data_IF_012376035564
#
_entry.id   IF_012376035564
#
_cell.length_a   1.000
_cell.length_b   1.000
_cell.length_c   1.000
_cell.angle_alpha   90.00
_cell.angle_beta   90.00
_cell.angle_gamma   90.00
#
_symmetry.space_group_name_H-M   'P 1'
#
loop_
_entity.id
_entity.type
_entity.pdbx_description
1 polymer ?
#
# COMPACT_ATOMS: atom_id res chain seq x y z
N UNK A 1 -37.10 13.41 -71.55
CA UNK A 1 -35.70 13.59 -71.10
C UNK A 1 -35.62 15.28 -70.35
N UNK A 2 -35.35 14.63 -68.66
CA UNK A 2 -35.33 15.98 -67.82
C UNK A 2 -33.76 16.26 -67.81
N UNK A 3 -33.75 17.68 -68.14
CA UNK A 3 -32.49 18.59 -68.23
C UNK A 3 -32.47 19.25 -67.01
N UNK A 4 -32.01 18.64 -65.95
CA UNK A 4 -31.33 18.74 -64.37
C UNK A 4 -30.82 19.83 -65.17
N UNK A 5 -31.75 21.26 -64.10
CA UNK A 5 -30.72 23.28 -63.89
C UNK A 5 -29.56 22.24 -63.12
N UNK A 6 -28.22 23.09 -64.40
CA UNK A 6 -27.09 23.25 -63.83
C UNK A 6 -27.13 23.80 -62.17
N UNK A 7 -27.59 24.84 -61.95
CA UNK A 7 -27.78 25.17 -60.50
C UNK A 7 -28.27 24.29 -59.30
N UNK A 8 -28.94 23.41 -59.54
CA UNK A 8 -29.18 22.31 -59.09
C UNK A 8 -28.38 21.29 -58.69
N UNK A 9 -27.96 20.97 -59.62
CA UNK A 9 -26.69 19.81 -59.91
C UNK A 9 -25.50 20.49 -58.50
N UNK A 10 -25.03 21.45 -59.02
CA UNK A 10 -24.13 22.23 -57.91
C UNK A 10 -24.27 22.65 -56.39
N UNK A 11 -25.46 22.50 -56.57
CA UNK A 11 -26.05 22.75 -55.29
C UNK A 11 -25.94 21.21 -54.24
N UNK A 12 -26.32 20.28 -54.97
CA UNK A 12 -26.22 18.65 -54.44
C UNK A 12 -24.93 18.14 -54.64
N UNK A 13 -24.10 18.84 -54.88
CA UNK A 13 -22.56 18.37 -55.29
C UNK A 13 -22.03 18.56 -54.15
N UNK A 14 -22.56 20.24 -53.94
CA UNK A 14 -21.68 20.76 -52.37
C UNK A 14 -22.55 20.31 -51.58
N UNK A 15 -23.63 20.45 -51.40
CA UNK A 15 -24.32 19.31 -50.09
C UNK A 15 -23.85 18.39 -50.02
N UNK A 16 -23.75 17.62 -51.00
CA UNK A 16 -23.01 15.99 -50.94
C UNK A 16 -21.30 16.07 -50.57
N UNK A 17 -20.46 17.04 -50.54
CA UNK A 17 -18.92 17.41 -50.10
C UNK A 17 -18.98 17.71 -48.69
N UNK A 18 -20.08 18.45 -48.46
CA UNK A 18 -20.26 19.24 -46.82
C UNK A 18 -20.35 17.94 -45.94
N UNK A 19 -21.53 16.92 -46.59
CA UNK A 19 -21.45 15.82 -45.81
C UNK A 19 -20.27 14.98 -45.84
N UNK A 20 -19.73 14.45 -46.86
CA UNK A 20 -18.48 14.18 -46.73
C UNK A 20 -17.20 14.70 -45.80
N UNK A 21 -16.92 15.79 -45.83
CA UNK A 21 -16.69 16.33 -45.29
C UNK A 21 -17.00 16.12 -43.45
N UNK A 22 -18.16 16.51 -42.78
CA UNK A 22 -18.81 16.17 -41.75
C UNK A 22 -18.53 14.99 -41.38
N UNK A 23 -18.90 13.94 -41.89
CA UNK A 23 -18.51 12.29 -41.67
C UNK A 23 -17.09 12.06 -41.46
N UNK A 24 -16.00 12.70 -42.34
CA UNK A 24 -14.41 12.50 -41.64
C UNK A 24 -14.37 13.30 -40.94
N UNK A 25 -14.92 14.42 -40.58
CA UNK A 25 -14.54 15.17 -39.13
C UNK A 25 -14.80 14.56 -38.04
N UNK A 26 -15.68 13.54 -38.01
CA UNK A 26 -16.55 12.06 -36.84
C UNK A 26 -15.77 11.57 -36.76
N UNK A 27 -15.10 11.53 -37.94
CA UNK A 27 -13.62 9.68 -37.93
C UNK A 27 -13.08 10.53 -37.26
N UNK A 28 -11.97 11.26 -37.39
CA UNK A 28 -10.94 12.04 -36.23
C UNK A 28 -11.45 12.46 -34.56
N UNK A 29 -12.54 12.37 -34.51
CA UNK A 29 -12.81 12.62 -32.96
C UNK A 29 -12.95 11.66 -32.34
N UNK A 30 -13.21 10.10 -32.93
CA UNK A 30 -13.44 9.30 -32.44
C UNK A 30 -11.80 8.73 -31.79
N UNK A 31 -11.39 9.78 -30.96
CA UNK A 31 -10.26 9.01 -30.16
C UNK A 31 -10.43 8.06 -29.52
N UNK A 32 -9.91 6.69 -29.25
CA UNK A 32 -10.31 5.83 -28.60
C UNK A 32 -9.53 6.45 -26.69
N UNK A 33 -10.58 6.07 -25.97
CA UNK A 33 -10.45 6.31 -24.47
C UNK A 33 -9.77 5.00 -24.40
N UNK A 34 -8.15 5.50 -24.15
CA UNK A 34 -7.33 4.24 -23.75
C UNK A 34 -7.42 4.10 -22.28
N UNK A 35 -8.47 3.14 -22.49
CA UNK A 35 -8.88 2.45 -21.08
C UNK A 35 -9.22 1.03 -21.81
N UNK A 36 -8.70 -0.26 -20.63
CA UNK A 36 -8.75 -2.03 -20.65
C UNK A 36 -7.75 -2.48 -21.22
N UNK A 37 -6.27 -1.75 -20.90
CA UNK A 37 -5.09 -2.90 -20.22
C UNK A 37 -4.99 -3.21 -18.27
N UNK A 38 -5.14 -2.08 -17.90
CA UNK A 38 -4.70 -1.77 -16.52
C UNK A 38 -5.99 -2.48 -15.21
N UNK A 39 -7.17 -2.45 -16.18
CA UNK A 39 -8.26 -3.12 -15.50
C UNK A 39 -8.61 -4.61 -14.83
N UNK A 40 -7.95 -5.48 -16.00
CA UNK A 40 -8.03 -6.91 -16.44
C UNK A 40 -6.74 -7.90 -15.44
N UNK A 41 -6.12 -7.04 -15.14
CA UNK A 41 -5.06 -8.09 -14.95
C UNK A 41 -5.22 -8.54 -13.52
N UNK A 42 -5.32 -10.29 -13.94
CA UNK A 42 -5.32 -11.27 -12.40
C UNK A 42 -3.89 -11.85 -11.94
N UNK A 43 -3.57 -11.34 -10.68
CA UNK A 43 -1.91 -11.88 -10.25
C UNK A 43 -2.80 -12.72 -9.71
N UNK A 44 -1.55 -13.47 -9.26
CA UNK A 44 -1.26 -14.88 -8.05
C UNK A 44 0.12 -14.01 -7.28
N UNK A 45 -0.55 -15.37 -5.66
CA UNK A 45 0.65 -14.69 -4.49
C UNK A 45 2.03 -14.96 -5.15
N UNK A 46 2.06 -15.92 -6.42
CA UNK A 46 3.62 -16.56 -6.88
C UNK A 46 4.24 -14.80 -7.62
N UNK A 47 3.63 -13.94 -7.88
CA UNK A 47 3.24 -12.83 -9.10
C UNK A 47 4.40 -12.37 -8.34
N UNK A 48 3.70 -11.71 -6.87
CA UNK A 48 4.15 -11.16 -6.06
C UNK A 48 5.18 -11.43 -5.07
N UNK A 49 5.43 -12.53 -4.78
CA UNK A 49 6.29 -13.24 -4.50
C UNK A 49 7.58 -12.89 -5.22
N UNK A 50 7.65 -13.07 -6.58
CA UNK A 50 8.74 -13.16 -7.58
C UNK A 50 8.92 -11.88 -7.71
N UNK A 51 8.55 -11.34 -7.29
CA UNK A 51 9.09 -10.03 -7.66
C UNK A 51 9.95 -9.52 -6.69
N UNK A 52 10.22 -10.16 -5.39
CA UNK A 52 11.27 -10.20 -4.25
C UNK A 52 10.25 -9.77 -3.09
N UNK A 53 8.71 -9.89 -2.87
CA UNK A 53 8.27 -9.48 -1.76
C UNK A 53 8.32 -10.94 -0.61
N UNK A 54 8.56 -10.84 0.68
CA UNK A 54 9.23 -11.45 1.47
C UNK A 54 7.82 -11.93 2.61
N UNK A 55 7.04 -12.85 2.36
CA UNK A 55 5.87 -12.98 3.26
C UNK A 55 6.11 -13.72 4.47
N UNK A 56 5.66 -12.85 5.37
CA UNK A 56 5.59 -12.46 7.13
C UNK A 56 4.39 -13.69 7.97
N UNK A 57 3.05 -13.15 7.22
CA UNK A 57 2.35 -13.57 8.50
C UNK A 57 0.92 -13.30 7.28
N UNK A 58 0.29 -13.53 8.05
CA UNK A 58 -1.77 -13.38 8.04
C UNK A 58 -2.08 -12.45 8.55
N UNK A 59 -3.42 -11.78 8.24
CA UNK A 59 -4.11 -10.67 8.96
C UNK A 59 -5.21 -11.93 9.53
N UNK A 60 -5.59 -11.27 10.84
CA UNK A 60 -6.65 -11.87 11.67
C UNK A 60 -8.09 -11.36 10.91
N UNK A 61 -8.27 -10.86 10.72
CA UNK A 61 -9.21 -10.13 9.95
C UNK A 61 -9.58 -10.57 8.36
N UNK A 62 -11.04 -10.65 8.47
CA UNK A 62 -11.51 -11.73 7.89
C UNK A 62 -12.05 -10.61 6.56
N UNK A 63 -11.15 -10.89 5.24
CA UNK A 63 -11.63 -10.04 4.01
C UNK A 63 -12.63 -11.13 3.39
N UNK A 64 -13.94 -10.43 3.20
CA UNK A 64 -14.75 -11.10 2.33
C UNK A 64 -14.45 -11.52 1.36
N UNK A 65 -14.88 -12.68 0.40
CA UNK A 65 -14.68 -12.90 -0.58
C UNK A 65 -12.91 -13.23 -0.72
N UNK A 66 -12.02 -12.68 -0.20
CA UNK A 66 -10.26 -12.73 -1.27
C UNK A 66 -10.11 -14.29 -1.13
N UNK A 67 -9.37 -14.20 -2.24
CA UNK A 67 -8.41 -15.39 -2.14
C UNK A 67 -7.14 -15.94 -1.18
N UNK A 68 -6.57 -14.81 -0.88
CA UNK A 68 -5.57 -14.35 -0.58
C UNK A 68 -4.89 -12.83 0.41
N UNK A 69 -4.95 -13.25 1.74
CA UNK A 69 -4.91 -11.81 2.60
C UNK A 69 -2.76 -12.67 2.85
N UNK A 70 -1.95 -11.42 3.15
CA UNK A 70 -0.82 -11.68 3.33
C UNK A 70 -0.14 -10.35 3.54
N UNK A 71 0.65 -9.93 5.10
CA UNK A 71 2.00 -9.27 5.16
C UNK A 71 3.37 -9.83 5.08
N UNK A 72 4.20 -9.06 4.79
CA UNK A 72 5.34 -9.44 4.81
C UNK A 72 6.02 -7.74 4.18
N UNK A 73 7.56 -7.73 3.43
CA UNK A 73 8.20 -6.99 3.11
C UNK A 73 8.56 -6.87 2.23
N UNK A 74 8.50 -5.75 1.88
CA UNK A 74 9.22 -5.60 0.33
C UNK A 74 10.03 -4.21 0.15
N UNK A 75 11.55 -4.25 -0.27
CA UNK A 75 12.49 -2.91 0.19
C UNK A 75 12.81 -2.51 1.38
N UNK A 76 12.41 -3.65 2.32
CA UNK A 76 12.58 -2.82 3.85
C UNK A 76 11.30 -2.78 4.48
N UNK A 77 10.24 -1.97 3.90
CA UNK A 77 8.62 -1.49 4.17
C UNK A 77 7.84 -2.89 4.44
N UNK A 78 6.77 -3.26 5.16
CA UNK A 78 6.07 -4.00 5.43
C UNK A 78 5.16 -3.81 4.60
N UNK A 79 4.39 -4.60 3.63
CA UNK A 79 3.24 -4.22 2.29
C UNK A 79 2.24 -5.29 2.92
N UNK A 80 1.36 -5.33 3.11
CA UNK A 80 -0.01 -5.80 3.22
C UNK A 80 -0.41 -6.58 1.02
N UNK A 81 -0.94 -7.33 1.37
CA UNK A 81 -1.05 -7.92 0.00
C UNK A 81 -2.33 -8.80 0.05
N UNK A 82 -3.59 -8.01 -0.67
CA UNK A 82 -4.69 -8.56 -0.68
C UNK A 82 -5.18 -9.39 -2.16
N UNK A 83 -6.05 -10.73 -2.38
CA UNK A 83 -5.70 -10.76 -4.00
C UNK A 83 -7.22 -11.24 -3.91
N UNK A 84 -8.11 -10.93 -4.76
CA UNK A 84 -9.55 -11.31 -4.94
C UNK A 84 -9.28 -12.06 -6.27
N UNK A 85 -10.54 -13.16 -6.45
CA UNK A 85 -10.70 -13.92 -7.29
C UNK A 85 -11.11 -12.96 -8.49
N UNK A 86 -11.31 -11.69 -8.57
CA UNK A 86 -11.87 -10.96 -9.72
C UNK A 86 -11.41 -9.60 -9.44
N UNK A 87 -11.25 -8.89 -10.67
CA UNK A 87 -10.88 -7.11 -10.31
C UNK A 87 -12.35 -6.43 -10.42
N UNK A 88 -13.60 -6.88 -10.47
CA UNK A 88 -14.93 -6.85 -9.91
C UNK A 88 -14.74 -6.22 -8.44
N UNK A 89 -14.57 -7.65 -7.65
CA UNK A 89 -14.52 -8.05 -6.37
C UNK A 89 -13.41 -6.53 -6.06
N UNK A 90 -12.13 -6.79 -6.73
CA UNK A 90 -11.49 -5.81 -5.69
C UNK A 90 -11.72 -4.52 -6.17
N UNK A 91 -12.06 -3.83 -6.94
CA UNK A 91 -12.29 -2.57 -6.76
C UNK A 91 -13.57 -1.97 -6.29
N UNK A 92 -14.22 -3.25 -5.94
CA UNK A 92 -16.01 -2.75 -4.80
C UNK A 92 -15.23 -3.49 -3.54
N UNK A 93 -15.20 -4.46 -3.16
CA UNK A 93 -14.87 -5.39 -1.55
C UNK A 93 -13.24 -4.90 -1.64
N UNK A 94 -12.43 -4.81 -1.97
CA UNK A 94 -11.03 -4.95 -1.82
C UNK A 94 -10.92 -3.04 -1.56
N UNK A 95 -11.52 -2.14 -2.04
CA UNK A 95 -11.61 -1.11 -1.86
C UNK A 95 -11.75 -0.52 -0.62
N UNK A 96 -13.05 -1.01 -0.47
CA UNK A 96 -13.57 -1.19 1.10
C UNK A 96 -12.60 -1.80 2.11
N UNK A 97 -11.96 -3.05 1.66
CA UNK A 97 -10.80 -3.15 2.94
C UNK A 97 -9.40 -2.45 2.90
N UNK A 98 -9.18 -1.40 1.63
CA UNK A 98 -7.78 -0.90 1.82
C UNK A 98 -8.73 0.60 2.78
N UNK A 99 -10.03 1.51 2.00
CA UNK A 99 -10.35 2.16 3.03
C UNK A 99 -10.36 1.98 4.50
N UNK A 100 -10.89 1.11 4.96
CA UNK A 100 -10.71 0.53 6.49
C UNK A 100 -9.50 0.21 7.25
N UNK A 101 -8.61 -1.12 6.13
CA UNK A 101 -7.33 -0.59 7.20
C UNK A 101 -6.55 0.53 7.31
N UNK A 102 -6.89 1.61 5.93
CA UNK A 102 -6.29 2.86 6.09
C UNK A 102 -6.65 4.11 7.11
N UNK A 103 -8.14 3.53 7.75
CA UNK A 103 -8.88 4.35 8.36
C UNK A 103 -8.16 5.31 9.31
N UNK A 104 -8.04 6.72 9.23
CA UNK A 104 -7.28 7.82 9.84
C UNK A 104 -8.95 8.37 10.67
N UNK A 105 -8.68 8.14 12.20
CA UNK A 105 -9.71 9.30 12.55
C UNK A 105 -9.37 10.42 13.73
N UNK A 106 -9.90 11.40 14.11
CA UNK A 106 -9.53 12.68 14.85
C UNK A 106 -9.62 11.74 16.43
N UNK A 107 -8.55 12.01 17.26
CA UNK A 107 -8.44 11.96 18.42
C UNK A 107 -9.08 12.29 19.34
N UNK A 108 -10.49 11.76 19.85
CA UNK A 108 -11.46 12.10 20.46
C UNK A 108 -11.14 11.56 21.86
N UNK A 109 -11.23 10.72 22.06
CA UNK A 109 -10.91 9.51 23.25
C UNK A 109 -9.30 8.94 23.07
N UNK A 110 -8.45 9.10 24.26
CA UNK A 110 -7.56 7.48 24.66
C UNK A 110 -6.52 7.74 22.98
N UNK A 111 -5.94 8.73 22.85
CA UNK A 111 -5.03 8.35 22.05
C UNK A 111 -5.13 7.46 21.26
N UNK A 112 -6.19 7.27 20.30
CA UNK A 112 -6.93 6.20 19.33
C UNK A 112 -6.96 7.46 18.58
N UNK A 113 -6.64 7.40 17.42
CA UNK A 113 -6.79 7.59 16.17
C UNK A 113 -6.72 6.87 14.62
N UNK A 114 -7.28 5.67 15.03
CA UNK A 114 -7.57 4.65 14.14
C UNK A 114 -8.95 4.36 13.87
N UNK A 115 -9.41 4.01 12.77
CA UNK A 115 -11.00 3.00 12.45
C UNK A 115 -10.63 2.24 13.08
N UNK A 116 -12.19 1.83 13.56
CA UNK A 116 -12.55 0.74 14.35
C UNK A 116 -12.05 -1.27 13.85
N UNK A 117 -11.89 -0.80 12.39
CA UNK A 117 -11.57 -2.32 11.88
C UNK A 117 -10.10 -2.53 11.36
N UNK A 118 -8.98 -0.78 11.53
CA UNK A 118 -7.62 -1.34 11.61
C UNK A 118 -6.98 -2.46 12.31
N UNK A 119 -6.67 -3.52 11.44
CA UNK A 119 -5.82 -4.21 12.46
C UNK A 119 -4.33 -4.14 13.05
N UNK A 120 -3.66 -3.57 11.90
CA UNK A 120 -2.36 -3.25 11.58
C UNK A 120 -1.68 -1.62 12.48
N UNK A 121 -1.25 -1.68 13.56
CA UNK A 121 -1.01 -0.41 14.23
C UNK A 121 -0.02 0.32 14.41
N UNK A 122 -0.01 1.31 14.54
CA UNK A 122 1.42 1.76 14.52
C UNK A 122 1.61 3.21 16.03
N UNK A 123 2.41 3.01 16.97
CA UNK A 123 2.65 4.03 17.41
C UNK A 123 3.56 5.63 17.35
N UNK A 124 2.56 6.53 16.90
CA UNK A 124 3.37 7.68 16.92
C UNK A 124 3.32 9.07 17.87
N UNK A 125 4.28 9.97 17.70
CA UNK A 125 3.93 11.27 18.25
C UNK A 125 5.44 11.08 19.47
N UNK A 126 5.86 9.95 19.72
CA UNK A 126 7.53 10.16 20.28
C UNK A 126 8.44 11.20 19.08
N UNK A 127 9.21 11.82 19.92
CA UNK A 127 10.34 12.72 18.96
C UNK A 127 11.19 11.58 18.62
N UNK A 128 12.02 11.78 17.61
CA UNK A 128 12.52 10.82 16.57
C UNK A 128 14.07 10.69 17.84
N UNK A 129 14.56 10.09 18.61
CA UNK A 129 15.40 10.04 19.39
C UNK A 129 15.16 9.02 21.12
N UNK A 130 13.95 8.42 21.08
CA UNK A 130 13.69 7.40 22.08
C UNK A 130 12.71 6.60 22.23
N UNK A 131 13.16 5.82 21.67
CA UNK A 131 12.64 4.18 21.74
C UNK A 131 13.05 3.18 22.00
N UNK A 132 12.77 2.72 22.94
CA UNK A 132 12.98 1.14 23.28
C UNK A 132 13.00 0.15 22.32
N UNK A 133 12.42 0.41 21.40
CA UNK A 133 11.81 -0.47 20.10
C UNK A 133 12.14 -0.21 18.97
N UNK A 134 12.29 1.17 18.52
CA UNK A 134 12.55 2.26 17.56
C UNK A 134 14.35 1.72 16.86
N UNK A 135 14.21 0.89 16.02
CA UNK A 135 15.49 0.35 15.12
C UNK A 135 17.12 0.30 16.30
N UNK A 136 16.77 1.02 17.50
CA UNK A 136 18.73 0.90 18.44
C UNK A 136 17.92 -0.45 19.19
N UNK A 137 18.80 -0.99 19.04
CA UNK A 137 18.62 -2.21 20.28
C UNK A 137 18.72 -1.59 21.39
N UNK A 138 18.19 -2.62 22.43
CA UNK A 138 18.40 -2.14 23.92
C UNK A 138 20.11 -2.10 24.57
N UNK A 139 20.21 -0.92 24.77
CA UNK A 139 21.24 -0.95 25.64
C UNK A 139 21.22 -1.28 26.88
N UNK A 140 21.81 -2.25 26.62
CA UNK A 140 21.66 -3.03 28.07
C UNK A 140 22.58 -2.02 29.09
N UNK A 141 22.17 -1.06 30.08
CA UNK A 141 23.24 -0.02 30.44
C UNK A 141 23.30 -1.37 32.04
N UNK A 142 24.39 -2.16 31.63
CA UNK A 142 24.63 -3.41 32.26
C UNK A 142 25.99 -2.16 33.33
N UNK A 143 25.66 -1.70 34.30
CA UNK A 143 26.60 -1.00 35.30
C UNK A 143 27.60 -2.36 35.93
N UNK A 144 28.45 -2.86 35.63
CA UNK A 144 29.37 -3.77 35.91
C UNK A 144 29.95 -2.72 37.25
N UNK A 145 29.58 -3.17 38.27
CA UNK A 145 30.74 -2.93 39.64
C UNK A 145 31.26 -4.38 39.68
N UNK A 146 32.24 -4.21 38.71
CA UNK A 146 33.05 -5.17 38.83
C UNK A 146 34.26 -4.60 39.58
N UNK A 147 35.21 -5.04 40.83
CA UNK A 147 35.84 -4.30 41.52
C UNK A 147 37.13 -5.58 41.16
N UNK A 148 36.60 -7.33 40.34
CA UNK A 148 38.08 -7.65 39.49
C UNK A 148 38.10 -8.21 38.07
N UNK A 149 39.75 -7.42 37.98
CA UNK A 149 40.29 -6.95 36.52
C UNK A 149 39.96 -8.19 35.75
N UNK A 150 39.04 -8.47 35.24
CA UNK A 150 38.79 -9.66 34.12
C UNK A 150 38.03 -8.40 33.02
N UNK A 151 38.73 -7.21 32.35
CA UNK A 151 38.99 -6.87 31.21
C UNK A 151 38.99 -7.61 29.80
N UNK A 152 37.91 -7.49 29.25
CA UNK A 152 37.94 -7.95 27.48
C UNK A 152 37.76 -9.30 27.33
N UNK A 153 37.09 -10.40 27.91
CA UNK A 153 36.87 -11.67 27.29
C UNK A 153 35.46 -12.45 27.38
N UNK A 154 34.77 -12.15 27.01
CA UNK A 154 33.10 -13.17 26.93
C UNK A 154 33.48 -14.53 26.78
N UNK A 155 33.42 -15.43 27.51
CA UNK A 155 33.43 -16.89 27.38
C UNK A 155 31.40 -16.99 27.84
N UNK A 156 31.06 -17.14 26.75
CA UNK A 156 29.18 -17.80 26.91
C UNK A 156 29.32 -18.79 27.02
N UNK A 157 29.63 -19.33 28.05
CA UNK A 157 29.37 -20.70 28.23
C UNK A 157 27.77 -20.69 29.27
N UNK A 158 26.80 -20.92 28.75
CA UNK A 158 25.60 -20.81 29.42
C UNK A 158 25.17 -21.03 30.45
N UNK A 159 24.61 -20.66 30.97
CA UNK A 159 23.77 -20.84 32.81
C UNK A 159 24.31 -20.20 34.36
N UNK A 160 23.19 -19.39 34.42
CA UNK A 160 23.35 -18.53 35.80
C UNK A 160 23.43 -16.97 35.74
N UNK A 161 23.37 -16.01 34.93
CA UNK A 161 23.45 -14.90 35.46
C UNK A 161 22.04 -14.33 35.68
N UNK A 162 21.20 -14.81 35.89
CA UNK A 162 19.79 -14.27 36.25
C UNK A 162 19.32 -14.64 37.64
N UNK A 163 19.57 -14.52 38.69
CA UNK A 163 19.33 -14.41 40.02
C UNK A 163 18.47 -13.58 40.67
N UNK A 164 18.84 -11.90 40.12
CA UNK A 164 18.09 -10.86 40.00
C UNK A 164 16.90 -10.67 39.21
N UNK A 165 15.87 -9.98 39.77
CA UNK A 165 14.79 -9.84 38.62
C UNK A 165 15.38 -8.43 37.82
N UNK A 166 15.63 -8.95 36.44
CA UNK A 166 15.29 -7.68 35.72
C UNK A 166 14.23 -6.84 35.85
N UNK A 167 14.22 -5.44 36.43
CA UNK A 167 13.12 -5.03 36.14
C UNK A 167 13.72 -4.20 34.84
N UNK A 168 12.38 -4.71 34.22
CA UNK A 168 12.48 -4.50 32.06
C UNK A 168 11.52 -2.68 32.40
N UNK A 169 11.94 -1.54 32.11
CA UNK A 169 11.46 -0.82 32.55
C UNK A 169 10.28 -0.69 31.49
N UNK A 170 8.79 -0.15 32.05
CA UNK A 170 7.47 0.06 31.80
C UNK A 170 7.78 0.75 30.75
N UNK A 171 7.71 -0.17 28.87
CA UNK A 171 7.53 0.47 27.94
C UNK A 171 6.72 1.71 28.01
N UNK A 172 7.71 2.81 27.40
CA UNK A 172 6.41 4.18 27.41
C UNK A 172 5.08 4.03 26.97
N UNK A 173 4.55 4.66 27.51
CA UNK A 173 2.99 5.01 26.92
C UNK A 173 3.24 5.38 25.71
N UNK A 174 2.33 4.42 24.69
CA UNK A 174 1.89 4.97 23.36
C UNK A 174 0.96 6.80 23.19
N UNK A 175 1.43 7.28 22.82
CA UNK A 175 0.89 8.52 22.58
C UNK A 175 -0.20 8.93 21.48
N UNK A 176 -0.15 8.08 20.23
CA UNK A 176 -0.98 8.22 19.88
C UNK A 176 -1.04 6.83 19.01
N UNK A 177 -1.71 5.97 18.54
CA UNK A 177 -2.05 4.69 17.81
C UNK A 177 -2.88 5.00 16.71
N UNK A 178 -2.43 4.71 15.37
CA UNK A 178 -2.43 5.04 14.32
C UNK A 178 -2.43 3.74 13.27
N UNK A 179 -3.26 3.89 11.91
CA UNK A 179 -2.79 3.00 10.90
C UNK A 179 -1.38 2.58 10.93
N UNK A 180 -1.18 1.17 10.44
CA UNK A 180 0.32 1.17 10.02
C UNK A 180 0.36 1.51 8.59
N UNK A 181 -0.81 0.97 7.81
CA UNK A 181 -0.56 1.53 6.63
C UNK A 181 -1.54 2.83 6.23
N UNK A 182 -0.53 3.84 5.81
CA UNK A 182 -1.66 4.85 5.02
C UNK A 182 -2.29 5.05 4.05
N UNK A 183 -1.58 4.40 3.29
CA UNK A 183 -1.93 4.79 1.74
C UNK A 183 -2.43 3.02 0.99
N UNK A 184 -3.31 2.96 0.00
CA UNK A 184 -3.21 1.55 -0.49
C UNK A 184 -3.52 2.00 -2.12
N UNK A 185 -3.47 0.50 -2.79
CA UNK A 185 -3.27 0.96 -4.22
C UNK A 185 -4.00 -0.63 -5.08
N UNK A 186 -5.31 -0.02 -5.88
CA UNK A 186 -5.56 -1.19 -6.44
C UNK A 186 -5.52 -1.60 -7.71
N UNK A 187 -4.93 -2.74 -8.16
CA UNK A 187 -4.50 -2.50 -9.83
C UNK A 187 -4.94 -4.45 -9.99
N UNK A 188 -5.40 -3.97 -10.89
CA UNK A 188 -6.38 -5.28 -11.78
C UNK A 188 -7.48 -6.37 -10.08
N UNK A 189 -7.03 -7.39 -9.68
CA UNK A 189 -7.99 -8.08 -8.63
C UNK A 189 -6.79 -8.15 -7.33
N UNK A 190 -5.56 -7.15 -7.42
CA UNK A 190 -4.21 -7.25 -6.35
C UNK A 190 -4.49 -5.81 -5.67
N UNK A 191 -4.78 -5.73 -4.16
CA UNK A 191 -4.91 -4.43 -3.62
C UNK A 191 -3.27 -4.79 -2.66
N UNK A 192 -2.78 -3.35 -2.87
CA UNK A 192 -1.50 -2.87 -2.00
C UNK A 192 -1.60 -2.05 -1.14
N UNK A 193 -0.86 -2.22 0.42
CA UNK A 193 -1.15 -1.49 1.06
C UNK A 193 0.36 -1.11 1.75
N UNK A 194 0.84 -0.38 2.30
CA UNK A 194 2.15 -0.42 2.55
C UNK A 194 2.36 1.01 4.04
N UNK A 195 3.25 0.61 4.80
CA UNK A 195 4.21 1.31 5.45
C UNK A 195 4.74 2.69 4.82
N UNK A 196 4.51 4.10 5.13
CA UNK A 196 5.45 4.83 4.79
C UNK A 196 6.36 5.14 5.33
N UNK A 197 7.73 5.65 4.74
CA UNK A 197 8.41 6.29 5.39
C UNK A 197 8.53 7.00 6.44
N UNK A 198 8.88 7.81 6.90
CA UNK A 198 8.94 8.50 7.86
C UNK A 198 8.92 10.09 7.34
N UNK A 199 9.22 10.06 6.39
CA UNK A 199 9.89 11.58 5.51
C UNK A 199 8.79 11.31 4.66
N UNK A 200 8.22 10.59 4.46
CA UNK A 200 7.56 10.54 2.99
C UNK A 200 6.47 10.88 2.89
N UNK A 201 5.59 11.39 2.49
CA UNK A 201 4.37 11.93 2.26
C UNK A 201 3.60 10.86 1.32
N UNK A 202 2.07 10.91 1.43
CA UNK A 202 1.36 10.18 0.72
C UNK A 202 1.61 10.13 -1.06
N UNK A 203 2.07 11.00 -1.45
CA UNK A 203 2.08 11.05 -2.92
C UNK A 203 3.21 10.26 -3.48
N UNK A 204 4.86 10.26 -2.41
CA UNK A 204 5.77 9.35 -2.37
C UNK A 204 5.40 8.29 -2.02
N UNK A 205 4.72 7.91 -1.05
CA UNK A 205 4.28 6.51 -0.56
C UNK A 205 3.34 5.32 -1.86
N UNK A 206 2.56 6.98 -2.58
CA UNK A 206 1.53 6.00 -3.26
C UNK A 206 2.85 5.34 -5.28
N UNK A 207 3.51 6.69 -4.81
CA UNK A 207 4.68 6.30 -5.68
C UNK A 207 5.41 4.91 -5.68
N UNK A 208 5.34 4.50 -4.39
CA UNK A 208 6.39 2.76 -4.39
C UNK A 208 5.36 2.08 -4.50
N UNK A 209 4.30 2.17 -4.32
CA UNK A 209 2.92 0.98 -4.59
C UNK A 209 3.27 0.80 -6.23
N UNK A 210 3.44 2.42 -7.17
CA UNK A 210 3.42 2.21 -8.50
C UNK A 210 3.99 1.33 -8.79
N UNK A 211 5.46 1.36 -8.29
CA UNK A 211 6.99 0.86 -8.32
C UNK A 211 6.93 -0.50 -7.95
N UNK A 212 6.09 -0.92 -7.04
CA UNK A 212 5.96 -2.48 -6.78
C UNK A 212 4.99 -2.66 -7.55
N UNK A 213 3.90 -2.51 -8.01
CA UNK A 213 2.90 -3.19 -9.09
C UNK A 213 3.97 -3.16 -10.59
N UNK A 214 4.83 -2.48 -10.94
CA UNK A 214 5.70 -2.77 -12.33
C UNK A 214 6.56 -3.78 -12.01
N UNK A 215 7.18 -3.75 -10.84
CA UNK A 215 7.93 -5.01 -10.76
C UNK A 215 7.50 -6.38 -10.22
N UNK A 216 5.93 -6.68 -9.82
CA UNK A 216 5.49 -8.09 -10.18
C UNK A 216 4.69 -7.97 -11.34
N UNK A 217 4.67 -6.64 -12.47
CA UNK A 217 4.36 -7.15 -14.03
C UNK A 217 5.07 -7.90 -14.54
#
# INVERSE_FOLDING_TARGET
>A
MYKINKKIKRKIENGLKSLFIFVILILFFGCSGGKNEIENKIYSLDDVVGAGYKIKGDFNTEFPETTIVKWGFYKGREVAVVVYPSTELANTLGKIAGEEQTERIEVVEKNIAHGPKVEKLVCRGHARGGGWTGRHGIKLNLRWNSEDGLGDKFIINKSRFFENQIDVPHGKVCVRREPLYTEFLIHGNLILLVEPLATEDSEETIEFLKELIKAIS
#
